data_IF_113554974410
#
_entry.id   IF_113554974410
#
_cell.length_a   1.000
_cell.length_b   1.000
_cell.length_c   1.000
_cell.angle_alpha   90.00
_cell.angle_beta   90.00
_cell.angle_gamma   90.00
#
_symmetry.space_group_name_H-M   'P 1'
#
loop_
_entity.id
_entity.type
_entity.pdbx_description
1 polymer ?
#
# COMPACT_ATOMS: atom_id res chain seq x y z
N UNK A 1 -7.77 -13.05 -3.04
CA UNK A 1 -7.61 -14.55 -3.55
C UNK A 1 -8.64 -15.52 -4.21
N UNK A 2 -10.10 -14.40 -4.20
CA UNK A 2 -10.92 -15.24 -4.53
C UNK A 2 -10.92 -15.21 -6.16
N UNK A 3 -10.79 -14.58 -7.01
CA UNK A 3 -10.64 -13.77 -8.21
C UNK A 3 -9.58 -15.19 -8.86
N UNK A 4 -8.42 -15.24 -8.07
CA UNK A 4 -7.53 -16.04 -8.79
C UNK A 4 -8.08 -17.72 -8.36
N UNK A 5 -8.84 -17.89 -7.55
CA UNK A 5 -9.52 -18.89 -7.03
C UNK A 5 -10.75 -19.54 -8.01
N UNK A 6 -11.27 -18.68 -8.87
CA UNK A 6 -11.85 -18.83 -9.81
C UNK A 6 -11.11 -18.46 -10.96
N UNK A 7 -9.93 -18.63 -11.10
CA UNK A 7 -9.50 -19.20 -12.20
C UNK A 7 -8.80 -17.89 -13.27
N UNK A 8 -8.76 -16.48 -12.73
CA UNK A 8 -8.74 -15.09 -12.96
C UNK A 8 -7.23 -15.02 -12.80
N UNK A 9 -6.95 -14.07 -14.00
CA UNK A 9 -5.24 -13.64 -13.48
C UNK A 9 -6.20 -12.29 -13.40
N UNK A 10 -5.40 -11.19 -12.32
CA UNK A 10 -5.41 -10.62 -11.28
C UNK A 10 -4.12 -9.13 -12.02
N UNK A 11 -5.09 -7.72 -11.62
CA UNK A 11 -4.62 -6.87 -11.61
C UNK A 11 -4.73 -6.14 -10.39
N UNK A 12 -4.18 -5.54 -9.46
CA UNK A 12 -4.36 -4.80 -8.19
C UNK A 12 -3.93 -3.68 -8.00
N UNK A 13 -4.20 -2.82 -7.29
CA UNK A 13 -3.60 -1.46 -7.27
C UNK A 13 -2.98 -2.08 -5.60
N UNK A 14 -2.37 -0.62 -5.35
CA UNK A 14 -1.14 -0.69 -4.11
C UNK A 14 -2.40 -0.12 -3.33
N UNK A 15 -2.45 -0.18 -1.76
CA UNK A 15 -1.94 -1.24 -1.40
C UNK A 15 -2.57 -2.29 -1.41
N UNK A 16 -1.76 -3.78 -1.40
CA UNK A 16 -2.63 -5.22 -2.02
C UNK A 16 -2.70 -5.81 -0.45
N UNK A 17 -2.51 -5.11 0.38
CA UNK A 17 -3.26 -5.92 1.69
C UNK A 17 -2.58 -4.67 3.02
N UNK A 18 -3.66 -5.09 3.69
CA UNK A 18 -3.52 -4.77 5.60
C UNK A 18 -2.41 -5.22 6.11
N UNK A 19 -2.23 -6.67 6.08
CA UNK A 19 -1.59 -7.22 7.00
C UNK A 19 -0.65 -8.34 6.32
N UNK A 20 0.89 -8.13 6.71
CA UNK A 20 1.64 -9.65 6.00
C UNK A 20 0.98 -10.81 5.85
N UNK A 21 0.67 -11.36 6.48
CA UNK A 21 -0.66 -12.82 6.64
C UNK A 21 -1.38 -13.36 5.10
N UNK A 22 -2.47 -11.66 5.49
CA UNK A 22 -3.32 -11.37 4.12
C UNK A 22 -2.09 -11.49 2.98
N UNK A 23 -1.49 -10.87 2.75
CA UNK A 23 -0.22 -10.95 1.66
C UNK A 23 0.81 -12.06 0.99
N UNK A 24 0.79 -12.85 2.21
CA UNK A 24 1.22 -14.53 1.98
C UNK A 24 0.00 -15.27 1.67
N UNK A 25 -0.72 -15.04 2.26
CA UNK A 25 -1.79 -16.14 1.65
C UNK A 25 -2.40 -15.49 -0.18
N UNK A 26 -2.28 -14.30 -0.02
CA UNK A 26 -2.43 -14.26 -1.72
C UNK A 26 -1.30 -14.47 -2.80
N UNK A 27 0.41 -14.39 -2.52
CA UNK A 27 0.95 -15.34 -2.84
C UNK A 27 0.90 -16.81 -3.18
N UNK A 28 0.33 -17.25 -2.01
CA UNK A 28 -0.06 -19.05 -2.14
C UNK A 28 -1.47 -19.32 -2.71
N UNK A 29 -2.23 -18.61 -2.92
CA UNK A 29 -2.95 -19.06 -4.12
C UNK A 29 -3.02 -18.31 -4.77
N UNK A 30 -1.91 -17.11 -5.62
CA UNK A 30 -1.78 -16.93 -6.78
C UNK A 30 -0.53 -18.43 -7.56
N UNK A 31 0.21 -18.77 -6.64
CA UNK A 31 0.78 -19.79 -7.21
C UNK A 31 0.31 -21.41 -7.11
N UNK A 32 -0.41 -21.36 -6.36
CA UNK A 32 -1.16 -22.74 -6.44
C UNK A 32 -2.43 -22.73 -7.25
N UNK A 33 -3.15 -21.42 -8.13
CA UNK A 33 -4.09 -21.38 -9.11
C UNK A 33 -3.16 -21.10 -10.58
N UNK A 34 -1.58 -21.20 -10.35
CA UNK A 34 -1.28 -20.91 -11.66
C UNK A 34 -1.31 -19.15 -12.46
N UNK A 35 -1.90 -18.26 -11.30
CA UNK A 35 -2.44 -17.40 -11.58
C UNK A 35 -1.18 -16.46 -11.74
N UNK A 36 -1.18 -15.53 -13.03
CA UNK A 36 -0.63 -14.59 -13.01
C UNK A 36 -1.33 -12.95 -12.23
N UNK A 37 -0.30 -12.40 -11.34
CA UNK A 37 -1.43 -11.31 -10.46
C UNK A 37 -0.24 -10.07 -10.85
N UNK A 38 -0.44 -8.88 -11.14
CA UNK A 38 0.13 -7.85 -11.26
C UNK A 38 0.01 -6.77 -10.21
N UNK A 39 0.94 -6.14 -9.52
CA UNK A 39 0.54 -5.04 -8.36
C UNK A 39 0.93 -3.46 -8.96
N UNK A 40 -0.55 -2.72 -9.36
CA UNK A 40 -0.15 -1.65 -9.82
C UNK A 40 1.01 -0.48 -9.10
N UNK A 41 2.34 -0.70 -8.87
CA UNK A 41 3.63 0.04 -8.95
C UNK A 41 3.65 0.57 -9.99
N UNK A 42 3.10 2.03 -9.99
CA UNK A 42 3.13 2.41 -12.11
C UNK A 42 4.00 3.56 -11.80
N UNK A 43 5.03 4.27 -10.89
CA UNK A 43 6.06 4.52 -11.09
C UNK A 43 7.65 4.08 -11.44
N UNK A 44 7.41 2.09 -11.20
CA UNK A 44 7.97 1.36 -12.36
C UNK A 44 8.16 1.48 -13.38
N UNK A 45 7.05 1.73 -14.27
CA UNK A 45 6.97 1.63 -15.84
C UNK A 45 7.11 3.37 -16.23
N UNK A 46 7.50 4.17 -15.55
CA UNK A 46 8.04 5.45 -15.81
C UNK A 46 9.70 6.17 -16.20
N UNK A 47 9.93 6.03 -17.16
CA UNK A 47 10.96 6.48 -17.66
C UNK A 47 12.02 6.58 -16.71
N UNK A 48 11.73 8.12 -16.34
CA UNK A 48 12.73 8.61 -15.57
C UNK A 48 13.13 7.73 -13.99
N UNK A 49 12.18 6.83 -13.73
CA UNK A 49 12.39 5.79 -12.50
C UNK A 49 13.32 4.50 -12.98
N UNK A 50 12.83 4.31 -14.64
CA UNK A 50 13.78 3.32 -15.35
C UNK A 50 15.35 3.94 -15.26
N UNK A 51 16.07 5.29 -15.51
CA UNK A 51 17.03 6.01 -15.95
C UNK A 51 17.46 5.54 -14.75
N UNK A 52 17.22 6.44 -13.53
CA UNK A 52 17.51 6.28 -12.07
C UNK A 52 18.31 5.08 -11.38
N UNK A 53 17.08 4.41 -11.63
CA UNK A 53 17.82 2.58 -11.33
C UNK A 53 18.76 2.12 -11.78
N UNK A 54 19.15 1.95 -13.30
CA UNK A 54 19.81 2.18 -14.47
C UNK A 54 21.31 2.80 -13.77
N UNK A 55 21.02 3.95 -13.61
CA UNK A 55 22.35 4.74 -13.30
C UNK A 55 22.52 4.04 -11.64
N UNK A 56 21.76 3.79 -10.94
CA UNK A 56 22.52 3.04 -9.76
C UNK A 56 23.08 1.87 -9.86
N UNK A 57 22.72 0.49 -10.96
CA UNK A 57 23.34 -0.36 -11.56
C UNK A 57 24.17 -0.02 -11.89
N UNK A 58 24.27 0.82 -12.85
CA UNK A 58 25.99 0.82 -13.46
C UNK A 58 26.90 0.92 -12.41
N UNK A 59 26.97 1.18 -11.51
CA UNK A 59 27.66 1.10 -10.37
C UNK A 59 28.86 2.06 -9.87
N UNK A 60 28.18 3.13 -11.43
CA UNK A 60 28.92 4.99 -10.94
C UNK A 60 29.14 5.74 -9.91
N UNK A 61 28.07 5.11 -8.63
CA UNK A 61 27.94 5.81 -7.45
C UNK A 61 28.89 4.91 -6.75
N UNK A 62 29.58 4.26 -6.93
CA UNK A 62 30.11 3.33 -5.91
C UNK A 62 29.29 2.17 -5.17
N UNK A 63 30.38 2.40 -3.81
CA UNK A 63 29.22 1.56 -2.77
C UNK A 63 28.83 2.03 -1.82
N UNK A 64 26.95 2.07 -2.37
CA UNK A 64 25.85 2.90 -1.08
C UNK A 64 25.75 1.97 0.38
N UNK A 65 26.06 2.81 0.79
CA UNK A 65 25.89 2.83 2.33
C UNK A 65 24.27 2.95 2.86
N UNK A 66 23.74 3.78 2.17
CA UNK A 66 22.75 4.57 2.67
C UNK A 66 21.83 5.35 2.01
N UNK A 67 20.20 4.48 1.60
CA UNK A 67 19.34 5.51 1.05
C UNK A 67 18.07 5.66 1.86
N UNK A 68 17.99 6.71 1.43
CA UNK A 68 17.06 7.54 2.05
C UNK A 68 15.74 7.69 1.13
N UNK A 69 14.19 7.72 1.80
CA UNK A 69 13.21 8.00 1.38
C UNK A 69 12.01 8.47 1.24
N UNK A 70 11.14 9.46 1.39
CA UNK A 70 10.88 10.71 1.67
C UNK A 70 9.55 10.82 0.90
N UNK A 71 8.34 11.00 1.40
CA UNK A 71 7.44 11.82 1.06
C UNK A 71 6.87 12.48 1.64
N UNK A 72 6.36 13.54 0.75
CA UNK A 72 6.33 15.39 1.76
C UNK A 72 5.38 15.45 1.36
N UNK A 73 4.28 15.80 1.95
CA UNK A 73 2.58 15.89 1.53
C UNK A 73 1.63 16.95 2.56
N UNK A 74 1.98 18.49 1.67
CA UNK A 74 1.39 19.43 2.32
C UNK A 74 0.18 19.87 1.99
N UNK A 75 -0.65 19.42 1.45
CA UNK A 75 -1.69 19.40 1.01
C UNK A 75 -3.09 19.32 2.11
N UNK A 76 -2.69 18.57 2.88
CA UNK A 76 -3.98 17.68 3.80
C UNK A 76 -4.04 18.66 4.77
N UNK A 77 -5.30 18.80 4.88
CA UNK A 77 -5.44 19.88 6.23
C UNK A 77 -6.12 18.58 7.23
N UNK A 78 -6.52 19.09 8.32
CA UNK A 78 -7.48 18.51 9.68
C UNK A 78 -8.63 18.00 8.96
N UNK A 79 -8.90 16.93 8.67
CA UNK A 79 -10.44 16.25 9.06
C UNK A 79 -11.12 17.16 9.91
N UNK A 80 -11.90 17.48 9.81
CA UNK A 80 -13.01 18.24 10.50
C UNK A 80 -13.78 17.22 11.39
N UNK A 81 -14.19 16.78 12.69
CA UNK A 81 -15.35 16.50 13.20
C UNK A 81 -16.70 16.09 12.38
N UNK A 82 -17.24 15.27 12.52
CA UNK A 82 -18.46 15.21 12.00
C UNK A 82 -19.25 13.91 12.83
N UNK A 83 -20.59 14.09 13.24
CA UNK A 83 -21.28 12.93 13.87
C UNK A 83 -21.79 11.85 13.20
N UNK A 84 -22.02 10.40 13.48
CA UNK A 84 -22.12 9.60 12.98
C UNK A 84 -23.35 9.70 11.76
N UNK A 85 -23.87 8.68 10.83
CA UNK A 85 -25.09 8.92 10.28
C UNK A 85 -25.48 7.95 9.82
N UNK A 86 -26.93 7.52 9.20
CA UNK A 86 -27.14 6.41 8.34
C UNK A 86 -26.22 6.02 7.51
N UNK A 87 -26.44 4.90 7.07
CA UNK A 87 -25.49 4.11 5.94
C UNK A 87 -26.11 4.13 4.37
N UNK A 88 -25.56 4.96 3.88
CA UNK A 88 -25.85 5.28 2.42
C UNK A 88 -26.70 4.08 1.80
N UNK A 89 -27.82 4.25 0.94
CA UNK A 89 -28.21 3.34 0.21
C UNK A 89 -28.07 2.94 -0.78
N UNK A 90 -27.47 1.42 -0.72
CA UNK A 90 -26.24 0.35 -1.49
C UNK A 90 -25.41 0.28 -1.25
N UNK A 91 -24.85 0.67 0.00
CA UNK A 91 -23.43 0.91 0.79
C UNK A 91 -23.65 -0.31 1.79
N UNK A 92 -22.71 -1.73 1.03
CA UNK A 92 -22.81 -2.69 2.22
C UNK A 92 -21.48 -2.75 3.47
N UNK A 93 -22.40 -1.81 4.31
CA UNK A 93 -21.17 -1.32 5.02
C UNK A 93 -20.37 -2.59 5.76
N UNK A 94 -20.92 -3.63 6.10
CA UNK A 94 -20.58 -4.61 7.51
C UNK A 94 -19.23 -4.95 6.29
N UNK A 95 -19.77 -5.13 4.97
CA UNK A 95 -19.11 -6.13 4.25
C UNK A 95 -17.69 -5.11 4.20
N UNK A 96 -17.81 -3.44 3.73
CA UNK A 96 -16.74 -2.87 3.34
C UNK A 96 -15.62 -2.51 4.67
N UNK A 97 -16.75 -2.72 5.71
CA UNK A 97 -15.42 -2.96 7.06
C UNK A 97 -14.47 -3.88 7.23
N UNK A 98 -15.37 -5.06 6.45
CA UNK A 98 -14.61 -6.43 6.71
C UNK A 98 -13.68 -6.76 8.02
N UNK A 99 -12.37 -6.95 8.48
CA UNK A 99 -12.31 -7.63 9.43
C UNK A 99 -11.29 -6.51 10.74
N UNK A 100 -11.86 -4.78 10.16
CA UNK A 100 -11.59 -4.02 11.25
C UNK A 100 -12.68 -3.80 11.91
N UNK A 101 -12.85 -2.90 13.43
CA UNK A 101 -13.20 -2.87 14.42
C UNK A 101 -14.67 -1.81 13.90
N UNK A 102 -15.83 -2.89 13.93
CA UNK A 102 -17.08 -2.47 13.77
C UNK A 102 -17.13 -1.13 14.48
N UNK A 103 -17.96 -0.29 13.78
CA UNK A 103 -17.49 1.55 13.62
C UNK A 103 -19.63 1.69 13.12
N UNK A 104 -20.33 2.69 13.91
CA UNK A 104 -21.32 3.26 13.29
C UNK A 104 -20.86 4.34 11.98
N UNK A 105 -21.73 4.28 10.75
CA UNK A 105 -21.15 5.00 9.69
C UNK A 105 -20.76 6.47 9.77
N UNK A 106 -19.64 6.62 9.23
CA UNK A 106 -19.27 8.15 8.99
C UNK A 106 -18.38 8.16 8.30
N UNK A 107 -19.06 9.68 7.27
CA UNK A 107 -18.89 9.90 5.91
C UNK A 107 -17.14 9.87 6.10
N UNK A 108 -16.61 10.94 7.20
CA UNK A 108 -15.01 10.89 7.12
C UNK A 108 -13.91 9.95 7.60
N UNK A 109 -14.66 8.59 7.54
CA UNK A 109 -14.18 6.93 8.43
C UNK A 109 -14.50 6.31 6.42
N UNK A 110 -14.91 6.81 5.55
CA UNK A 110 -15.65 6.07 4.32
C UNK A 110 -14.77 6.79 3.19
N UNK A 111 -15.03 6.17 1.85
CA UNK A 111 -14.00 6.25 1.02
C UNK A 111 -13.15 7.57 0.77
N UNK A 112 -11.96 7.66 0.17
CA UNK A 112 -10.92 8.35 0.19
C UNK A 112 -10.49 8.40 1.46
N UNK A 113 -10.92 9.02 2.57
CA UNK A 113 -9.94 9.20 3.88
C UNK A 113 -10.04 8.34 5.07
N UNK A 114 -10.85 7.40 5.04
CA UNK A 114 -10.80 6.04 5.98
C UNK A 114 -9.02 5.62 5.59
N UNK A 115 -8.06 5.83 5.04
CA UNK A 115 -6.61 6.10 4.81
C UNK A 115 -5.95 6.49 6.34
N UNK A 116 -6.41 7.42 6.84
CA UNK A 116 -6.44 8.37 8.06
C UNK A 116 -6.94 8.02 9.57
N UNK A 117 -7.49 6.55 9.05
CA UNK A 117 -8.23 6.12 10.48
C UNK A 117 -7.33 4.82 10.94
N UNK A 118 -6.49 4.51 12.03
CA UNK A 118 -5.83 2.98 12.10
C UNK A 118 -6.36 2.27 12.33
N UNK A 119 -8.28 1.71 12.63
CA UNK A 119 -8.99 0.80 12.34
C UNK A 119 -8.49 0.12 10.62
N UNK A 120 -8.14 1.30 9.77
CA UNK A 120 -8.47 0.64 8.33
C UNK A 120 -7.04 0.88 7.51
N UNK A 121 -5.92 1.38 7.75
CA UNK A 121 -4.71 1.41 7.27
C UNK A 121 -4.03 2.45 8.25
N UNK A 122 -2.27 2.97 7.73
CA UNK A 122 -1.31 3.38 8.73
C UNK A 122 -1.10 5.00 7.87
N UNK A 123 -2.11 5.38 7.41
CA UNK A 123 -1.94 6.80 7.05
C UNK A 123 -0.82 7.17 5.55
N UNK A 124 0.18 8.38 5.67
CA UNK A 124 0.94 8.02 4.25
C UNK A 124 2.03 7.70 4.24
N UNK A 125 2.56 6.99 5.31
CA UNK A 125 3.46 6.13 5.18
C UNK A 125 3.24 4.74 4.77
N UNK A 126 1.86 4.67 4.86
CA UNK A 126 1.28 3.10 4.08
C UNK A 126 0.63 3.37 2.73
N UNK A 127 0.50 4.93 2.68
CA UNK A 127 -0.53 4.99 1.39
C UNK A 127 0.56 5.42 0.14
N UNK A 128 1.72 6.27 0.38
CA UNK A 128 2.53 6.37 -0.31
C UNK A 128 4.26 6.24 0.17
N UNK A 129 4.31 5.77 1.34
CA UNK A 129 5.81 5.20 1.93
C UNK A 129 5.82 4.17 0.75
N UNK A 130 4.98 2.97 0.54
CA UNK A 130 4.97 2.07 -0.41
C UNK A 130 6.09 2.13 -1.49
N UNK A 131 5.44 3.40 -2.28
CA UNK A 131 6.26 3.70 -3.54
C UNK A 131 7.38 4.05 -3.69
N UNK A 132 7.31 4.86 -2.58
CA UNK A 132 9.33 5.02 -2.40
C UNK A 132 10.26 4.05 -1.92
N UNK A 133 9.89 2.84 -1.01
CA UNK A 133 10.15 2.06 -0.37
C UNK A 133 10.80 1.15 -1.33
N UNK A 134 9.88 0.68 -2.36
CA UNK A 134 9.47 -0.21 -3.58
C UNK A 134 11.00 -0.20 -4.32
N UNK A 135 10.79 1.70 -4.70
CA UNK A 135 12.18 1.74 -5.62
C UNK A 135 13.38 1.79 -4.51
N UNK A 136 13.57 2.06 -3.59
CA UNK A 136 14.87 1.54 -2.86
C UNK A 136 14.90 0.47 -2.68
N UNK A 137 14.25 -0.70 -2.54
CA UNK A 137 14.92 -1.95 -2.58
C UNK A 137 14.72 -2.31 -4.05
N UNK A 138 14.38 -1.42 -4.49
CA UNK A 138 14.85 -2.42 -6.24
C UNK A 138 15.86 -1.92 -6.54
N UNK A 139 16.23 -0.52 -6.32
CA UNK A 139 17.45 -0.04 -6.92
C UNK A 139 18.59 -0.65 -5.91
N UNK A 140 18.54 -1.55 -5.15
CA UNK A 140 19.27 -2.48 -4.21
C UNK A 140 19.45 -3.81 -4.48
N UNK A 141 18.72 -4.07 -5.06
CA UNK A 141 18.47 -5.35 -5.28
C UNK A 141 18.74 -6.40 -4.38
N UNK A 142 17.25 -5.50 -3.26
CA UNK A 142 16.80 -6.47 -2.03
C UNK A 142 15.63 -6.57 -1.62
N UNK A 143 15.15 -7.55 -0.94
CA UNK A 143 13.88 -8.16 -0.87
C UNK A 143 13.11 -7.11 0.06
N UNK A 144 12.78 -7.86 1.54
CA UNK A 144 12.83 -8.14 3.11
C UNK A 144 13.90 -7.31 3.71
N UNK A 145 13.67 -6.69 5.13
CA UNK A 145 14.44 -5.90 6.03
C UNK A 145 14.57 -7.03 6.42
N UNK A 146 15.85 -7.00 7.35
CA UNK A 146 16.63 -7.86 8.32
C UNK A 146 15.90 -7.07 9.48
N UNK A 147 15.74 -6.00 9.95
CA UNK A 147 14.76 -5.38 11.00
C UNK A 147 14.45 -3.97 10.88
N UNK A 148 13.06 -3.61 11.42
CA UNK A 148 12.55 -2.23 11.52
C UNK A 148 12.57 -1.79 12.81
N UNK A 149 12.75 -0.11 12.35
CA UNK A 149 12.72 0.88 13.56
C UNK A 149 11.52 1.32 13.19
N UNK A 150 10.08 2.20 13.93
CA UNK A 150 9.02 3.07 13.70
C UNK A 150 9.21 3.93 14.64
N UNK A 151 8.71 5.45 14.24
CA UNK A 151 8.90 6.58 15.28
C UNK A 151 8.36 7.28 14.87
N UNK A 152 7.02 7.92 15.64
CA UNK A 152 6.22 8.89 15.12
C UNK A 152 5.45 9.84 16.19
N UNK A 153 5.42 11.16 15.60
CA UNK A 153 4.64 12.16 16.11
C UNK A 153 3.30 12.20 16.30
N UNK A 154 2.70 13.06 17.61
CA UNK A 154 1.07 13.49 17.44
C UNK A 154 1.20 14.79 16.58
#
# INVERSE_FOLDING_TARGET
IDAVNAGKHVYVEKPIGNSILECQLMVQAAKKNKAIVQVGQWQRSQQHFQDAIDFVHSGKLGKIRLVKAWSYQGWKSAIPIVPDEPVPAGVHYTEWLGPAQKRPFNSNRFHFNFRWFWDYAGGLLTDWGVHMLDYALLAMKVSDPKSIMASGGK
#
